data_IF_724510165061
#
_entry.id   IF_724510165061
#
_cell.length_a   1.000
_cell.length_b   1.000
_cell.length_c   1.000
_cell.angle_alpha   90.00
_cell.angle_beta   90.00
_cell.angle_gamma   90.00
#
_symmetry.space_group_name_H-M   'P 1'
#
loop_
_entity.id
_entity.type
_entity.pdbx_description
1 polymer ?
#
# COMPACT_ATOMS: atom_id res chain seq x y z
N UNK A 1 -6.10 -7.78 -41.25
CA UNK A 1 -5.89 -6.39 -40.52
C UNK A 1 -5.75 -7.79 -38.90
N UNK A 2 -4.28 -7.64 -38.45
CA UNK A 2 -4.36 -8.47 -37.28
C UNK A 2 -4.61 -7.43 -36.17
N UNK A 3 -5.56 -8.32 -35.40
CA UNK A 3 -5.62 -7.81 -34.29
C UNK A 3 -4.90 -8.00 -33.46
N UNK A 4 -3.89 -6.91 -32.81
CA UNK A 4 -3.01 -6.99 -31.22
C UNK A 4 -3.65 -7.51 -30.16
N UNK A 5 -4.50 -9.16 -30.29
CA UNK A 5 -4.42 -9.12 -28.82
C UNK A 5 -3.40 -8.99 -27.79
N UNK A 6 -3.26 -8.29 -26.44
CA UNK A 6 -2.04 -8.40 -25.52
C UNK A 6 -1.64 -9.85 -24.91
N UNK A 7 -0.44 -10.37 -25.13
CA UNK A 7 -0.29 -11.47 -24.73
C UNK A 7 -0.55 -11.70 -23.41
N UNK A 8 -0.65 -12.24 -22.94
CA UNK A 8 -1.55 -12.61 -21.43
C UNK A 8 -1.33 -14.23 -20.58
N UNK A 9 -1.01 -14.05 -19.50
CA UNK A 9 -0.50 -15.48 -19.02
C UNK A 9 -0.79 -14.93 -17.68
N UNK A 10 0.11 -16.40 -16.61
CA UNK A 10 -0.47 -16.55 -15.33
C UNK A 10 -0.15 -15.52 -14.30
N UNK A 11 -0.93 -14.77 -13.34
CA UNK A 11 -0.53 -13.68 -13.15
C UNK A 11 -1.36 -12.11 -13.68
N UNK A 12 -1.95 -12.60 -15.22
CA UNK A 12 -2.10 -11.70 -16.04
C UNK A 12 -3.64 -10.93 -15.22
N UNK A 13 -3.99 -9.36 -15.57
CA UNK A 13 -5.34 -9.14 -14.71
C UNK A 13 -6.14 -8.31 -15.76
N UNK A 14 -7.10 -8.03 -15.95
CA UNK A 14 -7.90 -6.70 -16.42
C UNK A 14 -8.62 -7.52 -17.52
N UNK A 15 -9.02 -6.93 -18.64
CA UNK A 15 -10.03 -7.03 -19.50
C UNK A 15 -9.84 -7.98 -20.73
N UNK A 16 -8.19 -7.72 -20.65
CA UNK A 16 -7.62 -8.81 -21.45
C UNK A 16 -8.32 -10.51 -21.20
N UNK A 17 -8.30 -10.51 -19.95
CA UNK A 17 -8.29 -11.89 -19.21
C UNK A 17 -9.35 -12.55 -19.57
N UNK A 18 -10.43 -11.12 -18.87
CA UNK A 18 -11.43 -11.24 -19.25
C UNK A 18 -12.32 -12.04 -20.28
N UNK A 19 -12.06 -11.16 -21.52
CA UNK A 19 -12.08 -11.65 -22.80
C UNK A 19 -11.67 -13.17 -22.98
N UNK A 20 -10.09 -13.32 -22.45
CA UNK A 20 -9.90 -14.60 -22.88
C UNK A 20 -10.80 -15.95 -21.88
N UNK A 21 -10.99 -15.67 -20.76
CA UNK A 21 -11.95 -16.38 -19.90
C UNK A 21 -13.19 -16.44 -20.76
N UNK A 22 -13.98 -15.71 -21.47
CA UNK A 22 -15.56 -15.52 -21.78
C UNK A 22 -14.68 -16.67 -23.26
N UNK A 23 -13.97 -16.80 -24.01
CA UNK A 23 -13.25 -17.22 -25.10
C UNK A 23 -13.49 -18.55 -24.86
N UNK A 24 -12.68 -18.84 -23.98
CA UNK A 24 -11.96 -20.50 -23.60
C UNK A 24 -13.59 -21.39 -22.90
N UNK A 25 -14.45 -20.10 -22.41
CA UNK A 25 -15.85 -20.76 -22.39
C UNK A 25 -16.74 -21.12 -23.33
N UNK A 26 -16.59 -19.87 -24.38
CA UNK A 26 -16.93 -20.43 -25.83
C UNK A 26 -17.01 -21.83 -26.17
N UNK A 27 -15.51 -22.52 -26.11
CA UNK A 27 -14.87 -23.49 -26.75
C UNK A 27 -14.87 -24.99 -25.75
N UNK A 28 -15.85 -24.58 -24.54
CA UNK A 28 -16.28 -25.64 -23.64
C UNK A 28 -15.69 -25.81 -22.08
N UNK A 29 -15.19 -24.73 -22.17
CA UNK A 29 -14.41 -24.53 -20.64
C UNK A 29 -14.98 -24.01 -19.66
N UNK A 30 -15.26 -24.23 -18.42
CA UNK A 30 -15.88 -23.70 -16.76
C UNK A 30 -15.72 -22.94 -16.26
N UNK A 31 -15.09 -21.17 -16.78
CA UNK A 31 -14.07 -20.55 -16.40
C UNK A 31 -14.56 -19.19 -15.64
N UNK A 32 -14.66 -18.97 -14.14
CA UNK A 32 -15.27 -17.50 -13.63
C UNK A 32 -14.74 -16.67 -14.38
N UNK A 33 -15.34 -15.38 -15.22
CA UNK A 33 -15.15 -14.17 -16.05
C UNK A 33 -14.39 -13.10 -15.06
N UNK A 34 -13.54 -13.34 -14.21
CA UNK A 34 -13.47 -12.55 -13.56
C UNK A 34 -11.77 -11.96 -13.07
N UNK A 35 -11.47 -11.93 -14.73
CA UNK A 35 -10.60 -11.52 -15.12
C UNK A 35 -9.56 -11.44 -14.29
N UNK A 36 -8.82 -12.59 -13.70
CA UNK A 36 -7.74 -12.54 -13.44
C UNK A 36 -7.09 -13.96 -14.33
N UNK A 37 -5.95 -14.11 -14.48
CA UNK A 37 -5.52 -15.39 -14.95
C UNK A 37 -4.91 -15.74 -14.35
N UNK A 38 -5.77 -16.82 -13.19
CA UNK A 38 -5.39 -18.00 -12.40
C UNK A 38 -5.41 -19.22 -12.99
N UNK A 39 -4.41 -19.94 -12.30
CA UNK A 39 -4.71 -21.60 -12.35
C UNK A 39 -4.94 -22.28 -13.14
N UNK A 40 -6.73 -21.59 -12.86
CA UNK A 40 -8.29 -22.35 -13.53
C UNK A 40 -8.19 -21.98 -15.01
N UNK A 41 -7.47 -20.45 -15.36
CA UNK A 41 -7.40 -20.42 -16.84
C UNK A 41 -6.24 -20.57 -17.19
N UNK A 42 -4.98 -20.77 -16.36
CA UNK A 42 -3.90 -21.77 -17.35
C UNK A 42 -4.20 -22.81 -17.40
N UNK A 43 -4.72 -23.45 -16.66
CA UNK A 43 -5.09 -25.36 -17.14
C UNK A 43 -5.46 -24.71 -18.20
N UNK A 44 -7.03 -24.30 -18.18
CA UNK A 44 -7.81 -24.26 -19.41
C UNK A 44 -6.88 -24.04 -20.95
N UNK A 45 -6.27 -22.72 -20.81
CA UNK A 45 -5.41 -22.05 -21.81
C UNK A 45 -4.37 -23.74 -22.45
N UNK A 46 -3.65 -24.19 -21.95
CA UNK A 46 -2.50 -25.07 -21.90
C UNK A 46 -3.60 -26.71 -22.27
N UNK A 47 -4.77 -26.93 -21.77
CA UNK A 47 -5.49 -28.01 -22.53
C UNK A 47 -6.28 -27.47 -23.86
N UNK A 48 -6.45 -26.14 -24.15
CA UNK A 48 -6.54 -25.51 -25.34
C UNK A 48 -5.33 -25.84 -26.58
N UNK A 49 -4.19 -25.60 -25.40
CA UNK A 49 -3.17 -25.66 -26.51
C UNK A 49 -2.83 -26.71 -26.93
N UNK A 50 -2.31 -27.87 -25.86
CA UNK A 50 -2.48 -29.03 -26.34
C UNK A 50 -3.60 -29.92 -27.26
N UNK A 51 -4.85 -29.51 -27.11
CA UNK A 51 -5.66 -30.13 -28.05
C UNK A 51 -6.14 -29.12 -29.52
N UNK A 52 -4.96 -28.44 -29.86
CA UNK A 52 -5.15 -27.38 -31.05
C UNK A 52 -3.64 -28.00 -31.46
N UNK A 53 -2.65 -28.48 -31.10
CA UNK A 53 -1.17 -28.34 -31.09
C UNK A 53 -0.35 -27.79 -31.29
N UNK A 54 -0.62 -26.53 -30.37
CA UNK A 54 -0.18 -25.07 -30.17
C UNK A 54 0.79 -25.62 -29.58
N UNK A 55 2.12 -24.68 -29.68
CA UNK A 55 2.93 -24.34 -28.13
C UNK A 55 2.33 -24.60 -26.78
N UNK A 56 2.70 -25.25 -26.24
CA UNK A 56 2.22 -26.01 -24.57
C UNK A 56 3.18 -24.86 -23.95
N UNK A 57 2.88 -23.83 -23.65
CA UNK A 57 3.76 -22.94 -22.63
C UNK A 57 2.69 -22.19 -21.71
N UNK A 58 1.18 -22.34 -21.57
CA UNK A 58 0.22 -21.70 -21.09
C UNK A 58 0.02 -20.07 -20.68
N UNK A 59 0.69 -19.75 -22.18
CA UNK A 59 0.45 -18.58 -22.31
C UNK A 59 -0.62 -17.97 -23.45
N UNK A 60 -1.32 -17.16 -23.63
CA UNK A 60 -2.39 -16.69 -24.36
C UNK A 60 -1.73 -15.71 -25.38
N UNK A 61 -0.65 -16.55 -26.57
CA UNK A 61 0.18 -15.69 -27.30
C UNK A 61 -0.52 -15.20 -28.71
N UNK A 62 0.23 -14.71 -30.01
CA UNK A 62 -0.73 -14.57 -30.77
C UNK A 62 -1.30 -15.72 -31.51
N UNK A 63 -0.53 -16.88 -31.29
CA UNK A 63 -0.83 -18.55 -32.02
C UNK A 63 -2.31 -18.47 -31.11
N UNK A 64 -2.59 -18.60 -30.19
CA UNK A 64 -2.98 -18.96 -28.81
C UNK A 64 -4.74 -18.29 -29.41
N UNK A 65 -4.51 -16.83 -29.30
CA UNK A 65 -5.42 -16.04 -29.43
C UNK A 65 -5.68 -16.24 -31.06
N UNK A 66 -5.43 -16.36 -32.47
CA UNK A 66 -5.19 -16.46 -33.24
C UNK A 66 -6.31 -18.06 -33.65
N UNK A 67 -6.30 -19.00 -32.69
CA UNK A 67 -6.61 -20.22 -32.95
C UNK A 67 -7.98 -20.03 -32.08
N UNK A 68 -8.66 -19.61 -30.60
CA UNK A 68 -9.16 -19.39 -30.19
C UNK A 68 -10.20 -18.58 -31.09
N UNK A 69 -9.98 -17.30 -31.90
CA UNK A 69 -11.10 -16.71 -32.81
C UNK A 69 -11.10 -17.46 -33.80
N UNK A 70 -10.54 -17.98 -34.33
CA UNK A 70 -10.85 -18.97 -35.36
C UNK A 70 -12.24 -19.76 -35.05
N UNK A 71 -13.38 -19.50 -35.66
CA UNK A 71 -14.46 -20.10 -34.85
C UNK A 71 -14.63 -21.37 -34.81
N UNK A 72 -15.20 -22.01 -33.94
CA UNK A 72 -15.29 -23.90 -33.35
C UNK A 72 -15.60 -24.52 -34.21
N UNK A 73 -14.69 -25.14 -35.05
CA UNK A 73 -14.97 -26.45 -35.50
C UNK A 73 -15.66 -27.21 -34.78
N UNK A 74 -16.72 -28.00 -35.09
CA UNK A 74 -17.21 -28.78 -33.84
C UNK A 74 -16.54 -30.24 -34.16
N UNK A 75 -16.30 -31.12 -32.85
CA UNK A 75 -15.38 -31.84 -32.76
C UNK A 75 -15.75 -33.07 -33.67
N UNK A 76 -14.53 -33.16 -34.17
CA UNK A 76 -14.22 -33.96 -35.79
C UNK A 76 -13.99 -35.41 -34.33
N UNK A 77 -14.77 -35.88 -34.30
CA UNK A 77 -14.94 -37.54 -33.76
C UNK A 77 -13.99 -37.83 -35.12
N UNK A 78 -12.44 -38.29 -34.30
CA UNK A 78 -11.75 -38.96 -35.34
C UNK A 78 -11.62 -40.12 -35.21
N UNK A 79 -12.23 -40.97 -36.49
CA UNK A 79 -12.37 -42.35 -36.06
C UNK A 79 -10.84 -43.10 -35.99
N UNK A 80 -10.86 -43.98 -34.87
CA UNK A 80 -9.47 -44.93 -34.67
C UNK A 80 -9.28 -45.76 -36.45
N UNK A 81 -8.66 -45.52 -36.78
CA UNK A 81 -8.11 -47.07 -37.58
C UNK A 81 -7.37 -48.12 -36.14
N UNK A 82 -7.84 -49.20 -36.13
CA UNK A 82 -7.78 -50.86 -35.99
C UNK A 82 -6.26 -50.90 -36.66
N UNK A 83 -5.36 -51.12 -35.67
CA UNK A 83 -4.37 -52.02 -36.21
C UNK A 83 -4.53 -53.38 -35.21
N UNK A 84 -5.05 -54.20 -35.22
CA UNK A 84 -4.81 -56.12 -34.50
C UNK A 84 -4.05 -56.14 -34.53
N UNK A 85 -3.16 -56.14 -33.32
CA UNK A 85 -2.13 -57.16 -33.45
C UNK A 85 -2.53 -57.55 -32.47
N UNK A 86 -2.50 -59.05 -32.47
CA UNK A 86 -2.16 -60.24 -31.81
C UNK A 86 -2.67 -60.27 -30.59
N UNK A 87 -3.19 -61.11 -30.02
CA UNK A 87 -4.31 -61.78 -29.36
C UNK A 87 -2.83 -62.52 -28.28
N UNK A 88 -2.39 -61.73 -26.85
CA UNK A 88 -1.11 -62.82 -26.22
C UNK A 88 -1.75 -61.97 -24.99
N UNK A 89 -2.93 -63.34 -24.39
CA UNK A 89 -3.72 -62.77 -22.85
C UNK A 89 -2.37 -63.12 -21.72
N UNK A 90 -1.97 -62.19 -21.26
CA UNK A 90 -1.69 -61.41 -20.13
C UNK A 90 -2.02 -60.76 -19.14
N UNK A 91 -3.42 -60.91 -18.93
CA UNK A 91 -4.45 -59.62 -17.66
C UNK A 91 -3.32 -59.51 -16.57
N UNK A 92 -2.32 -58.77 -16.17
CA UNK A 92 -1.60 -58.34 -15.22
C UNK A 92 -2.75 -57.46 -14.61
N UNK A 93 -3.21 -57.84 -13.62
CA UNK A 93 -4.14 -57.00 -12.53
C UNK A 93 -3.08 -55.97 -12.03
N UNK A 94 -3.94 -54.55 -12.11
CA UNK A 94 -3.13 -53.38 -11.34
C UNK A 94 -3.16 -53.95 -10.36
N UNK A 95 -1.86 -53.29 -9.28
CA UNK A 95 -2.27 -53.89 -8.14
C UNK A 95 -2.62 -52.87 -6.87
N UNK A 96 -3.72 -53.16 -6.36
CA UNK A 96 -4.56 -52.44 -5.25
C UNK A 96 -4.15 -51.31 -4.53
N UNK A 97 -2.77 -51.08 -4.57
CA UNK A 97 -2.14 -49.73 -4.26
C UNK A 97 -2.20 -48.96 -5.59
N UNK A 98 -1.29 -49.49 -6.55
CA UNK A 98 -1.14 -48.57 -7.68
C UNK A 98 -2.95 -48.02 -8.06
N UNK A 99 -4.07 -48.87 -8.26
CA UNK A 99 -4.84 -48.50 -8.54
C UNK A 99 -5.59 -47.31 -7.39
N UNK A 100 -5.19 -47.55 -6.21
CA UNK A 100 -5.87 -46.93 -5.50
C UNK A 100 -5.15 -45.13 -5.62
N UNK A 101 -4.03 -45.07 -6.08
CA UNK A 101 -2.99 -43.68 -6.08
C UNK A 101 -3.48 -43.17 -6.96
N UNK A 102 -4.20 -43.85 -8.18
CA UNK A 102 -4.48 -43.31 -9.60
C UNK A 102 -5.77 -42.53 -9.50
N UNK A 103 -7.02 -43.42 -8.82
CA UNK A 103 -8.16 -42.59 -8.81
C UNK A 103 -8.09 -41.72 -7.67
N UNK A 104 -7.25 -41.69 -7.03
CA UNK A 104 -6.37 -40.32 -5.91
C UNK A 104 -6.22 -39.68 -6.80
N UNK A 105 -5.14 -39.10 -7.83
CA UNK A 105 -5.01 -38.63 -8.80
C UNK A 105 -6.03 -38.00 -9.79
N UNK A 106 -6.91 -39.00 -10.09
CA UNK A 106 -8.29 -38.70 -11.08
C UNK A 106 -8.72 -37.83 -10.52
N UNK A 107 -8.71 -36.98 -9.08
CA UNK A 107 -9.82 -36.60 -8.57
C UNK A 107 -9.28 -35.47 -8.45
N UNK A 108 -7.94 -34.61 -9.28
CA UNK A 108 -7.06 -33.46 -9.59
C UNK A 108 -6.26 -32.76 -8.62
N UNK A 109 -5.43 -32.23 -8.60
CA UNK A 109 -4.40 -31.47 -8.16
C UNK A 109 -5.02 -30.78 -7.14
N UNK A 110 -4.63 -31.39 -5.32
CA UNK A 110 -5.12 -30.35 -4.27
C UNK A 110 -3.52 -29.63 -4.25
N UNK A 111 -3.53 -28.28 -3.67
CA UNK A 111 -2.96 -27.53 -3.02
C UNK A 111 -1.66 -28.57 -1.93
N UNK A 112 -0.92 -28.44 -1.58
CA UNK A 112 -0.04 -29.24 -0.41
C UNK A 112 -0.79 -28.26 0.67
N UNK A 113 -0.09 -28.12 1.92
CA UNK A 113 -0.57 -27.61 3.08
C UNK A 113 0.66 -25.78 2.61
N UNK A 114 1.69 -26.21 1.89
CA UNK A 114 2.69 -25.45 2.16
C UNK A 114 2.32 -24.20 0.94
N UNK A 115 1.72 -25.08 -0.22
CA UNK A 115 1.00 -23.86 -1.07
C UNK A 115 -0.23 -23.07 -0.58
N UNK A 116 -0.69 -23.46 0.44
CA UNK A 116 -2.52 -23.00 0.96
C UNK A 116 -1.38 -22.41 2.51
N UNK A 117 -0.93 -22.17 3.21
CA UNK A 117 -0.26 -21.30 3.98
C UNK A 117 0.52 -20.35 3.48
N UNK A 118 1.08 -20.34 2.01
CA UNK A 118 1.92 -19.33 1.57
C UNK A 118 0.54 -18.33 0.72
N UNK A 119 -0.42 -19.14 0.44
CA UNK A 119 -1.49 -18.31 -0.10
C UNK A 119 -2.20 -17.25 0.76
N UNK A 120 -2.35 -18.32 2.17
CA UNK A 120 -2.76 -17.20 3.45
C UNK A 120 -1.89 -16.02 3.74
N UNK A 121 -0.66 -16.16 3.92
CA UNK A 121 0.07 -15.16 3.90
C UNK A 121 0.27 -14.00 2.96
N UNK A 122 0.13 -14.43 1.56
CA UNK A 122 -0.24 -12.79 0.52
C UNK A 122 -1.99 -12.77 1.45
N UNK A 123 -2.68 -13.43 1.05
CA UNK A 123 -3.85 -12.86 1.97
C UNK A 123 -3.69 -11.92 2.78
N UNK A 124 -3.03 -12.28 3.90
CA UNK A 124 -3.40 -11.74 5.09
C UNK A 124 -2.13 -10.11 4.79
N UNK A 125 -1.17 -10.19 4.27
CA UNK A 125 -0.38 -9.47 3.57
C UNK A 125 -1.06 -8.02 3.07
N UNK A 126 -2.29 -8.65 1.81
CA UNK A 126 -2.66 -7.85 1.06
C UNK A 126 -4.07 -7.03 1.77
N UNK A 127 -4.79 -7.88 3.19
CA UNK A 127 -5.79 -6.97 3.58
C UNK A 127 -5.11 -5.74 4.72
N UNK A 128 -3.68 -6.11 4.69
CA UNK A 128 -3.28 -4.83 5.63
C UNK A 128 -2.31 -3.91 4.93
N UNK A 129 -2.92 -3.35 3.52
CA UNK A 129 -2.79 -1.94 3.08
C UNK A 129 -2.74 -1.05 3.52
N UNK A 130 -1.56 -0.44 3.92
CA UNK A 130 -1.82 1.23 4.18
C UNK A 130 -3.09 2.26 3.52
N UNK A 131 -3.69 2.37 4.41
CA UNK A 131 -4.78 3.91 3.75
C UNK A 131 -3.87 4.84 3.06
N UNK A 132 -5.52 5.34 2.48
CA UNK A 132 -4.62 6.60 1.90
C UNK A 132 -4.11 7.90 2.78
N UNK A 133 -3.27 8.50 2.35
CA UNK A 133 -3.02 9.43 2.95
C UNK A 133 -3.67 10.48 3.85
N UNK A 134 -3.43 10.61 4.97
CA UNK A 134 -4.14 12.09 5.83
C UNK A 134 -3.28 12.42 6.00
N UNK A 135 -3.50 14.04 5.52
CA UNK A 135 -2.79 15.05 6.16
C UNK A 135 -3.13 15.65 7.43
N UNK A 136 -1.87 15.43 8.57
CA UNK A 136 -2.41 15.92 9.97
C UNK A 136 -2.36 17.62 9.73
N UNK A 137 -1.57 18.16 8.94
CA UNK A 137 -1.30 19.64 9.11
C UNK A 137 -2.14 20.42 7.94
N UNK A 138 -3.07 19.86 7.12
CA UNK A 138 -3.76 20.36 5.88
C UNK A 138 -4.74 21.45 6.23
N UNK A 139 -5.12 21.54 7.52
CA UNK A 139 -6.45 22.66 8.20
C UNK A 139 -5.09 23.94 8.64
N UNK A 140 -4.42 23.47 9.14
CA UNK A 140 -3.03 24.19 9.82
C UNK A 140 -2.91 25.26 8.89
N UNK A 141 -2.02 24.56 7.50
CA UNK A 141 -1.46 25.31 6.46
C UNK A 141 -2.76 25.96 5.66
N UNK A 142 -3.61 25.74 5.41
CA UNK A 142 -5.14 26.20 5.33
C UNK A 142 -5.13 27.55 6.05
N UNK A 143 -5.61 27.35 6.85
CA UNK A 143 -5.25 28.36 7.70
C UNK A 143 -4.86 29.39 8.14
N UNK A 144 -3.26 28.75 7.84
CA UNK A 144 -2.22 29.92 8.04
C UNK A 144 -2.00 30.76 6.86
N UNK A 145 -1.95 29.85 5.36
CA UNK A 145 -2.61 30.35 4.01
C UNK A 145 -3.47 31.61 4.13
N UNK A 146 -4.48 31.73 4.80
CA UNK A 146 -5.28 32.77 5.18
C UNK A 146 -5.04 33.78 5.96
N UNK A 147 -4.44 33.56 6.92
CA UNK A 147 -3.60 34.74 7.54
C UNK A 147 -2.66 35.04 7.09
N UNK A 148 -1.89 34.81 6.60
CA UNK A 148 -0.84 35.27 5.39
C UNK A 148 -1.79 36.06 4.38
N UNK A 149 -2.34 35.59 3.44
CA UNK A 149 -2.94 36.17 2.20
C UNK A 149 -4.14 37.54 3.30
N UNK A 150 -4.92 37.21 3.66
CA UNK A 150 -5.69 38.41 4.45
C UNK A 150 -5.04 39.60 4.94
N UNK A 151 -3.81 39.12 5.37
CA UNK A 151 -2.69 40.47 6.17
C UNK A 151 -3.30 41.80 5.52
N UNK A 152 -3.56 42.56 6.37
CA UNK A 152 -3.64 44.42 5.50
C UNK A 152 -2.14 44.82 5.66
N UNK A 153 -2.07 45.73 4.50
CA UNK A 153 -0.66 46.43 4.52
C UNK A 153 -0.52 47.22 5.23
N UNK A 154 0.55 47.43 5.21
CA UNK A 154 1.34 48.80 6.47
C UNK A 154 0.33 49.65 6.39
N UNK A 155 0.36 50.21 7.54
CA UNK A 155 -0.55 51.42 8.03
C UNK A 155 -0.05 51.96 9.14
N UNK A 156 0.44 52.88 9.09
CA UNK A 156 1.01 53.78 10.46
C UNK A 156 0.38 54.86 10.68
N UNK A 157 -0.72 55.03 11.75
CA UNK A 157 -1.75 55.92 12.69
C UNK A 157 -0.89 56.13 13.97
N UNK A 158 -0.22 57.36 13.82
CA UNK A 158 0.01 57.95 15.20
C UNK A 158 -0.80 58.46 15.92
N UNK A 159 -1.66 58.70 16.05
CA UNK A 159 -3.19 58.95 16.77
C UNK A 159 -3.20 57.53 17.43
N UNK A 160 -3.26 56.44 16.81
CA UNK A 160 -3.42 55.05 17.42
C UNK A 160 -2.34 54.62 18.32
N UNK A 161 -1.06 55.21 18.16
CA UNK A 161 0.33 54.39 18.69
C UNK A 161 0.33 55.06 20.43
N UNK A 162 0.32 54.46 21.34
CA UNK A 162 0.70 54.46 22.36
C UNK A 162 2.18 54.81 22.57
N UNK A 163 2.96 55.04 22.11
CA UNK A 163 4.23 55.59 22.68
C UNK A 163 4.06 56.91 21.82
N UNK A 164 3.52 57.08 20.71
CA UNK A 164 3.34 58.19 19.96
C UNK A 164 2.60 59.32 21.41
N UNK A 165 1.35 58.95 21.36
CA UNK A 165 0.77 59.28 22.53
C UNK A 165 1.43 59.97 23.69
N UNK A 166 2.30 58.95 24.07
CA UNK A 166 3.40 59.18 25.31
C UNK A 166 4.11 60.67 25.11
N UNK A 167 4.84 60.37 24.38
CA UNK A 167 5.42 61.40 23.68
C UNK A 167 4.85 62.87 23.13
N UNK A 168 3.77 62.81 22.73
CA UNK A 168 2.78 63.90 22.69
C UNK A 168 2.35 64.78 24.17
N UNK A 169 2.06 63.83 24.99
CA UNK A 169 1.95 64.25 26.25
C UNK A 169 2.85 64.95 27.09
N UNK A 170 4.02 63.89 26.74
CA UNK A 170 5.36 64.66 27.19
C UNK A 170 5.77 65.91 26.71
N UNK A 171 5.96 65.48 25.75
CA UNK A 171 6.67 66.97 25.11
C UNK A 171 5.93 68.30 24.98
N UNK A 172 3.97 67.99 25.04
CA UNK A 172 3.31 69.45 25.41
C UNK A 172 3.53 69.97 26.60
N UNK A 173 3.49 68.79 27.57
CA UNK A 173 3.87 69.25 28.76
C UNK A 173 5.13 70.33 29.08
N UNK A 174 6.32 69.93 29.18
CA UNK A 174 7.75 70.38 28.63
C UNK A 174 7.13 71.66 28.38
N UNK A 175 6.65 71.48 26.93
CA UNK A 175 6.37 72.81 26.10
C UNK A 175 5.30 73.78 27.06
N UNK A 176 4.36 73.34 27.09
CA UNK A 176 3.71 74.75 28.67
C UNK A 176 4.50 74.88 29.47
N UNK A 177 5.37 73.95 30.07
CA UNK A 177 5.90 74.95 31.41
C UNK A 177 6.89 75.69 30.66
N UNK A 178 7.89 75.11 29.70
CA UNK A 178 8.75 75.87 29.07
C UNK A 178 8.39 77.24 28.27
N UNK A 179 7.31 77.29 27.97
CA UNK A 179 6.36 78.85 28.02
C UNK A 179 6.31 79.70 28.95
N UNK A 180 5.61 79.20 30.16
CA UNK A 180 5.02 79.39 30.89
C UNK A 180 6.42 80.44 31.93
N UNK A 181 7.86 79.46 31.91
CA UNK A 181 8.80 80.15 32.30
C UNK A 181 9.62 81.06 31.57
N UNK A 182 9.28 80.76 30.42
CA UNK A 182 9.84 82.34 29.45
C UNK A 182 9.17 83.45 29.78
N UNK A 183 7.48 83.31 30.11
CA UNK A 183 6.30 84.63 29.74
C UNK A 183 6.90 85.21 31.46
N UNK A 184 7.19 83.89 32.67
CA UNK A 184 7.74 84.52 33.59
C UNK A 184 9.15 85.09 34.03
N UNK A 185 9.95 84.31 33.41
CA UNK A 185 11.31 85.54 33.30
C UNK A 185 11.20 86.46 32.50
N UNK A 186 10.63 86.98 31.10
CA UNK A 186 10.38 87.75 30.60
C UNK A 186 9.42 88.78 31.04
N UNK A 187 8.40 88.42 31.94
CA UNK A 187 7.70 89.96 33.03
C UNK A 187 8.67 89.95 34.30
N UNK A 188 9.70 89.46 34.83
CA UNK A 188 10.73 89.82 35.40
C UNK A 188 11.34 90.71 34.96
N UNK A 189 11.70 90.78 33.54
CA UNK A 189 12.84 91.27 32.96
C UNK A 189 12.11 93.27 32.98
N UNK A 190 10.96 93.16 32.18
CA UNK A 190 10.07 94.42 32.27
C UNK A 190 9.34 94.91 33.06
N UNK A 191 9.47 94.40 33.75
CA UNK A 191 8.67 95.05 35.50
C UNK A 191 7.06 94.42 35.17
N UNK A 192 6.68 93.54 34.75
CA UNK A 192 5.70 92.75 34.93
C UNK A 192 4.76 92.94 33.93
N UNK A 193 5.38 93.63 33.10
CA UNK A 193 4.64 94.49 31.54
C UNK A 193 4.63 93.41 30.87
N UNK A 194 2.92 92.21 29.84
CA UNK A 194 3.47 91.86 28.93
C UNK A 194 3.87 91.88 27.18
N UNK A 195 4.52 92.02 27.39
CA UNK A 195 5.58 92.42 25.73
C UNK A 195 4.99 91.43 24.60
N UNK A 196 5.00 92.06 23.74
CA UNK A 196 4.73 91.16 22.42
C UNK A 196 6.01 90.13 22.36
N UNK A 197 7.73 90.22 22.31
CA UNK A 197 8.31 89.96 22.54
C UNK A 197 8.42 88.71 23.81
N UNK A 198 7.72 88.84 24.70
CA UNK A 198 7.92 87.90 25.93
C UNK A 198 6.96 86.61 25.33
N UNK A 199 5.90 87.69 24.52
CA UNK A 199 4.64 86.16 23.82
C UNK A 199 5.43 85.65 22.68
N UNK A 200 5.96 86.21 21.65
CA UNK A 200 6.67 84.88 20.83
C UNK A 200 7.63 84.30 21.01
N UNK A 201 8.22 85.01 22.07
CA UNK A 201 9.42 83.91 22.60
C UNK A 201 9.37 82.76 23.47
N UNK A 202 7.86 82.90 24.29
CA UNK A 202 7.36 81.66 24.61
C UNK A 202 6.83 80.96 23.85
N UNK A 203 6.03 81.38 22.74
CA UNK A 203 5.79 80.40 22.09
C UNK A 203 6.41 80.11 21.05
N UNK A 204 7.75 80.29 20.91
CA UNK A 204 8.68 79.78 20.07
C UNK A 204 9.27 78.59 20.85
N UNK A 205 9.26 78.72 21.87
CA UNK A 205 10.04 77.50 23.39
C UNK A 205 8.57 76.64 23.01
N UNK A 206 7.55 76.52 22.93
CA UNK A 206 6.49 75.80 22.93
C UNK A 206 6.93 75.21 21.25
N UNK A 207 6.77 76.00 20.67
CA UNK A 207 6.96 75.31 19.25
C UNK A 207 8.08 73.99 18.94
N UNK A 208 9.69 74.72 19.57
CA UNK A 208 10.74 73.73 19.54
C UNK A 208 10.45 72.40 20.51
N UNK A 209 9.52 72.20 21.46
CA UNK A 209 8.40 71.34 21.83
C UNK A 209 8.01 69.53 21.15
N UNK A 210 6.72 70.66 20.06
CA UNK A 210 6.15 70.21 19.15
C UNK A 210 7.54 69.86 17.80
N UNK A 211 8.19 70.45 17.60
CA UNK A 211 9.19 69.83 16.66
C UNK A 211 9.64 68.89 16.84
N UNK A 212 10.24 68.66 18.12
CA UNK A 212 10.83 67.43 18.95
C UNK A 212 9.91 66.12 18.87
N UNK A 213 8.69 66.50 18.97
CA UNK A 213 7.47 65.37 18.43
C UNK A 213 7.51 64.99 17.16
N UNK A 214 7.70 65.62 16.25
CA UNK A 214 7.86 65.66 15.06
C UNK A 214 9.37 64.96 14.60
N UNK A 215 10.14 65.04 15.39
CA UNK A 215 11.71 64.36 14.79
C UNK A 215 11.70 63.11 15.63
N UNK A 216 10.76 62.24 16.16
CA UNK A 216 10.01 61.05 17.04
C UNK A 216 9.55 60.53 16.07
N UNK A 217 8.68 61.42 15.15
CA UNK A 217 7.66 60.80 14.44
C UNK A 217 7.89 59.02 13.18
N UNK A 218 9.22 59.56 12.20
CA UNK A 218 10.13 58.66 11.51
C UNK A 218 10.38 57.21 12.50
N UNK A 219 10.98 57.42 13.53
CA UNK A 219 11.62 56.42 14.03
C UNK A 219 10.40 55.56 14.65
N UNK A 220 9.24 55.97 15.41
CA UNK A 220 8.05 55.37 15.77
C UNK A 220 7.27 54.46 14.57
N UNK A 221 7.47 55.42 13.28
CA UNK A 221 7.00 54.83 11.82
C UNK A 221 8.05 53.53 11.72
N UNK A 222 9.35 53.68 11.91
CA UNK A 222 10.15 52.64 11.13
C UNK A 222 10.39 51.66 12.03
N UNK A 223 9.83 51.60 13.43
CA UNK A 223 9.97 51.02 14.64
C UNK A 223 8.65 49.93 14.21
N UNK A 224 7.53 50.50 14.30
CA UNK A 224 6.54 50.07 13.60
C UNK A 224 6.39 49.21 12.54
N UNK A 225 6.76 49.85 11.62
CA UNK A 225 7.39 48.83 10.39
C UNK A 225 8.01 47.77 10.11
N UNK A 226 8.89 48.12 11.12
CA UNK A 226 10.06 46.32 11.72
C UNK A 226 9.56 45.51 12.14
N UNK A 227 8.36 45.75 13.17
CA UNK A 227 7.44 45.02 14.00
C UNK A 227 6.19 44.44 13.37
N UNK A 228 5.55 44.86 12.19
CA UNK A 228 4.78 44.61 11.36
C UNK A 228 5.46 43.14 10.30
N UNK A 229 6.52 43.69 9.75
CA UNK A 229 8.14 42.85 8.92
C UNK A 229 7.96 41.68 9.43
N UNK A 230 8.68 41.71 10.88
CA UNK A 230 9.03 40.81 11.99
C UNK A 230 8.09 39.63 12.03
N UNK A 231 7.12 40.25 12.01
CA UNK A 231 5.50 39.16 12.30
C UNK A 231 5.36 38.97 11.04
N UNK A 232 5.33 39.32 9.80
CA UNK A 232 4.96 38.43 8.69
C UNK A 232 6.19 37.41 8.20
N UNK A 233 7.08 37.73 8.57
CA UNK A 233 8.47 36.65 8.49
C UNK A 233 8.22 35.30 8.97
N UNK A 234 7.90 35.68 11.02
CA UNK A 234 7.54 34.90 11.86
C UNK A 234 6.08 34.05 10.64
N UNK A 235 5.35 34.53 10.37
CA UNK A 235 4.53 33.75 9.92
C UNK A 235 4.41 32.91 8.57
N UNK A 236 5.48 33.52 7.82
CA UNK A 236 6.04 32.48 6.83
C UNK A 236 6.94 31.21 7.45
N UNK A 237 8.11 31.64 8.34
CA UNK A 237 8.72 30.59 9.34
C UNK A 237 7.72 29.88 9.27
N UNK A 238 6.43 29.78 10.03
CA UNK A 238 5.56 28.70 10.57
C UNK A 238 5.24 28.10 9.42
N UNK A 239 4.69 28.60 8.58
CA UNK A 239 4.35 27.96 7.36
C UNK A 239 4.67 26.69 6.52
N UNK A 240 6.07 27.31 6.77
CA UNK A 240 7.69 26.77 5.82
C UNK A 240 7.84 25.45 6.64
N UNK A 241 7.27 25.81 8.34
CA UNK A 241 7.98 24.38 9.05
C UNK A 241 7.08 23.33 8.84
N UNK A 242 5.29 23.78 8.98
CA UNK A 242 4.66 23.23 8.62
C UNK A 242 4.00 22.40 7.09
N UNK A 243 5.43 22.99 6.15
CA UNK A 243 5.29 22.43 5.11
C UNK A 243 6.37 21.39 5.08
N UNK A 244 7.28 21.41 5.74
CA UNK A 244 8.01 20.53 6.05
C UNK A 244 7.99 19.39 6.30
N UNK A 245 6.94 19.49 7.98
CA UNK A 245 6.12 18.45 8.30
C UNK A 245 5.41 17.44 7.20
N UNK A 246 4.64 18.58 7.07
CA UNK A 246 3.72 17.61 5.99
C UNK A 246 4.56 16.72 4.93
N UNK A 247 5.26 17.22 3.97
CA UNK A 247 6.50 16.39 3.50
C UNK A 247 6.81 15.48 4.07
N UNK A 248 7.69 15.71 5.38
CA UNK A 248 8.01 14.65 6.11
C UNK A 248 7.04 13.15 6.45
N UNK A 249 5.77 13.43 6.50
CA UNK A 249 4.66 13.02 6.69
C UNK A 249 4.15 12.21 5.96
N UNK A 250 4.51 12.78 4.56
CA UNK A 250 4.01 12.04 3.33
C UNK A 250 5.01 11.09 3.31
N UNK A 251 6.28 11.50 3.24
CA UNK A 251 7.49 11.00 2.69
C UNK A 251 7.59 9.22 3.61
N UNK A 252 7.08 9.47 5.00
CA UNK A 252 7.22 8.51 5.85
C UNK A 252 5.46 7.11 5.29
N UNK A 253 4.54 8.10 4.83
CA UNK A 253 3.16 7.30 4.37
C UNK A 253 3.62 6.43 2.79
N UNK A 254 4.86 6.65 2.29
CA UNK A 254 5.34 6.22 1.12
C UNK A 254 6.52 5.51 1.27
N UNK A 255 6.78 5.14 1.79
CA UNK A 255 7.67 4.14 2.26
C UNK A 255 6.85 3.31 3.32
N UNK A 256 6.03 3.41 3.92
CA UNK A 256 5.03 2.90 4.40
C UNK A 256 4.56 1.71 3.22
N UNK A 257 4.05 2.39 2.52
CA UNK A 257 3.51 1.78 1.04
C UNK A 257 4.11 1.37 0.31
N UNK A 258 5.54 1.40 0.25
CA UNK A 258 6.56 1.04 -0.68
C UNK A 258 7.24 -0.22 0.40
N UNK A 259 6.95 -0.26 1.31
CA UNK A 259 7.06 -1.46 2.20
C UNK A 259 6.78 -2.83 2.20
N UNK A 260 5.24 -2.10 2.37
CA UNK A 260 4.05 -3.12 2.05
C UNK A 260 4.19 -3.97 0.80
N UNK A 261 4.16 -3.35 -0.13
CA UNK A 261 4.44 -3.47 -1.42
C UNK A 261 5.25 -4.42 -1.72
N UNK A 262 6.43 -3.99 -1.38
CA UNK A 262 7.55 -5.41 -0.90
C UNK A 262 7.54 -6.59 -0.69
N UNK A 263 6.61 -6.66 0.98
CA UNK A 263 6.49 -7.44 1.76
C UNK A 263 5.46 -8.41 0.67
N UNK A 264 4.09 -7.99 0.36
CA UNK A 264 3.42 -8.70 -0.50
C UNK A 264 4.27 -9.43 -2.05
N UNK A 265 4.94 -8.69 -2.73
CA UNK A 265 5.79 -9.03 -3.64
C UNK A 265 6.08 -10.64 -3.60
N UNK A 266 7.19 -9.67 -2.26
CA UNK A 266 7.89 -11.30 -2.00
C UNK A 266 7.06 -12.83 -1.30
N UNK A 267 6.02 -12.36 -1.16
CA UNK A 267 4.94 -13.81 -0.34
C UNK A 267 4.57 -13.59 -1.68
N UNK A 268 4.22 -13.38 -2.54
CA UNK A 268 3.67 -13.77 -3.84
C UNK A 268 4.76 -14.25 -4.65
N UNK A 269 5.70 -14.35 -5.11
CA UNK A 269 6.78 -14.80 -5.53
C UNK A 269 7.00 -16.19 -4.98
N UNK A 270 6.76 -16.13 -3.67
CA UNK A 270 6.95 -17.80 -2.56
C UNK A 270 6.04 -18.63 -3.06
N UNK A 271 4.76 -17.76 -2.87
CA UNK A 271 3.91 -18.34 -3.79
C UNK A 271 3.86 -19.07 -4.63
N UNK A 272 4.09 -18.65 -5.29
CA UNK A 272 4.37 -19.11 -6.74
C UNK A 272 5.44 -19.75 -7.12
N UNK A 273 6.59 -19.54 -6.64
CA UNK A 273 7.58 -20.94 -6.51
C UNK A 273 6.88 -22.47 -5.77
N UNK A 274 6.09 -22.09 -5.06
CA UNK A 274 6.07 -23.13 -3.77
C UNK A 274 4.63 -24.27 -4.11
N UNK A 275 3.42 -23.49 -5.31
CA UNK A 275 2.67 -24.20 -6.25
C UNK A 275 3.21 -24.92 -7.38
N UNK A 276 4.56 -23.88 -8.17
CA UNK A 276 5.10 -24.60 -9.52
C UNK A 276 5.77 -26.33 -8.84
N UNK A 277 6.15 -25.63 -7.72
CA UNK A 277 7.07 -26.90 -7.48
C UNK A 277 5.98 -27.82 -7.20
N UNK A 278 5.02 -28.09 -6.54
CA UNK A 278 4.09 -28.72 -6.32
C UNK A 278 3.10 -29.36 -7.37
N UNK A 279 2.39 -28.45 -8.19
CA UNK A 279 2.25 -28.73 -9.56
C UNK A 279 3.10 -29.93 -9.80
N UNK A 280 4.65 -29.29 -10.71
CA UNK A 280 5.23 -30.40 -10.95
C UNK A 280 5.50 -31.72 -9.80
N UNK A 281 5.37 -32.13 -8.78
CA UNK A 281 5.28 -32.93 -8.11
C UNK A 281 4.29 -33.85 -8.32
N UNK A 282 2.82 -33.16 -8.84
CA UNK A 282 1.63 -33.76 -8.91
C UNK A 282 1.75 -34.01 -10.41
N UNK A 283 1.96 -33.76 -11.28
CA UNK A 283 2.44 -33.98 -12.44
C UNK A 283 3.22 -35.38 -12.44
N UNK A 284 4.78 -35.82 -11.68
CA UNK A 284 5.78 -36.68 -11.97
C UNK A 284 4.72 -37.34 -11.33
N UNK A 285 3.85 -37.11 -9.50
CA UNK A 285 3.39 -38.52 -9.36
C UNK A 285 2.23 -39.04 -10.38
N UNK A 286 1.39 -38.58 -10.76
CA UNK A 286 0.46 -38.76 -12.59
C UNK A 286 1.40 -40.15 -13.18
N UNK A 287 2.51 -39.25 -13.85
CA UNK A 287 2.95 -40.08 -14.77
C UNK A 287 3.61 -41.01 -14.36
N UNK A 288 4.46 -41.16 -13.32
CA UNK A 288 4.91 -42.35 -12.10
C UNK A 288 3.73 -43.30 -11.99
N UNK A 289 2.39 -43.44 -11.64
CA UNK A 289 1.21 -43.95 -11.09
C UNK A 289 0.65 -44.52 -12.29
N UNK A 290 0.81 -43.75 -13.38
CA UNK A 290 0.58 -44.23 -15.13
C UNK A 290 1.40 -45.37 -15.52
N UNK A 291 2.49 -44.85 -15.21
CA UNK A 291 3.81 -45.74 -16.20
C UNK A 291 3.64 -47.31 -14.97
N UNK A 292 3.70 -46.99 -14.17
CA UNK A 292 3.34 -48.04 -13.24
C UNK A 292 2.08 -49.03 -13.49
N UNK A 293 1.52 -49.03 -13.78
CA UNK A 293 0.00 -49.59 -13.84
C UNK A 293 0.17 -49.93 -15.43
N UNK A 294 0.44 -49.35 -16.31
CA UNK A 294 0.91 -50.27 -17.78
C UNK A 294 1.74 -51.05 -17.49
N UNK A 295 3.35 -50.76 -16.94
CA UNK A 295 3.48 -52.33 -16.56
C UNK A 295 3.34 -53.73 -16.10
N UNK A 296 2.76 -52.87 -15.13
CA UNK A 296 1.96 -54.13 -14.52
C UNK A 296 0.67 -54.68 -15.14
N UNK A 297 -0.20 -54.07 -16.17
CA UNK A 297 -0.78 -54.58 -17.02
C UNK A 297 -0.65 -55.56 -17.94
N UNK A 298 1.15 -54.95 -18.49
CA UNK A 298 1.77 -55.82 -19.18
C UNK A 298 2.56 -57.41 -18.77
N UNK A 299 2.37 -57.22 -17.31
CA UNK A 299 3.46 -58.11 -16.49
C UNK A 299 4.25 -57.93 -16.33
N UNK A 300 5.28 -56.51 -16.50
CA UNK A 300 6.32 -56.91 -16.13
C UNK A 300 6.33 -55.91 -14.81
N UNK A 301 7.69 -56.12 -14.02
CA UNK A 301 8.02 -55.32 -13.16
C UNK A 301 8.59 -53.92 -13.57
N UNK A 302 7.71 -53.30 -13.01
CA UNK A 302 8.42 -51.95 -12.44
C UNK A 302 9.64 -50.90 -11.99
N UNK A 303 10.60 -51.03 -12.52
CA UNK A 303 11.78 -50.46 -12.20
C UNK A 303 12.23 -48.95 -12.27
N UNK A 304 10.64 -47.80 -11.51
CA UNK A 304 10.65 -46.89 -11.28
C UNK A 304 11.80 -46.38 -10.60
N UNK A 305 12.31 -44.41 -10.81
CA UNK A 305 13.21 -44.29 -10.26
C UNK A 305 12.77 -44.14 -8.53
N UNK A 306 13.88 -43.95 -7.95
CA UNK A 306 13.24 -44.01 -6.31
C UNK A 306 12.51 -42.72 -5.93
N UNK A 307 11.46 -43.52 -5.30
CA UNK A 307 10.18 -42.19 -5.18
C UNK A 307 10.40 -41.34 -3.58
N UNK A 308 11.69 -41.66 -3.17
CA UNK A 308 12.06 -41.47 -2.08
C UNK A 308 11.58 -40.01 -2.07
N UNK A 309 11.37 -38.86 -2.88
CA UNK A 309 11.35 -37.67 -3.11
C UNK A 309 10.46 -37.45 -3.42
N UNK A 310 9.42 -37.85 -3.32
CA UNK A 310 7.66 -37.74 -4.33
C UNK A 310 6.93 -37.75 -3.08
N UNK A 311 6.97 -38.18 -1.80
CA UNK A 311 5.94 -39.22 -0.59
C UNK A 311 5.59 -37.85 -0.15
N UNK A 312 4.95 -37.14 -0.17
CA UNK A 312 4.19 -36.32 0.51
C UNK A 312 3.08 -35.34 0.16
N UNK A 313 2.42 -35.47 -1.27
CA UNK A 313 1.58 -35.23 -1.34
C UNK A 313 -0.29 -35.23 -1.48
N UNK A 314 -0.14 -35.56 -0.18
CA UNK A 314 -1.44 -35.89 0.75
C UNK A 314 -1.69 -34.87 1.54
N UNK A 315 -3.40 -33.98 2.03
CA UNK A 315 -3.31 -33.73 2.61
C UNK A 315 -3.37 -33.77 4.53
N UNK A 316 -2.47 -34.88 4.37
CA UNK A 316 -2.55 -35.68 5.52
C UNK A 316 -0.72 -35.39 6.30
N UNK A 317 0.04 -34.90 4.85
CA UNK A 317 1.65 -34.53 5.48
C UNK A 317 1.38 -33.39 6.87
N UNK A 318 2.47 -33.56 7.15
CA UNK A 318 2.81 -32.23 8.35
C UNK A 318 3.31 -31.22 7.47
N UNK A 319 2.83 -29.90 7.92
CA UNK A 319 3.51 -28.66 7.58
C UNK A 319 4.94 -28.60 7.76
N UNK A 320 5.69 -28.24 6.72
CA UNK A 320 7.12 -28.14 6.28
C UNK A 320 7.59 -26.87 7.64
N UNK A 321 8.63 -26.51 7.73
CA UNK A 321 8.85 -25.12 8.84
C UNK A 321 8.80 -23.66 8.37
N UNK A 322 9.29 -23.95 6.92
CA UNK A 322 8.79 -22.75 5.98
C UNK A 322 7.08 -22.40 6.06
N UNK A 323 6.35 -23.31 5.81
CA UNK A 323 4.97 -23.12 5.76
C UNK A 323 4.26 -23.09 7.30
N UNK A 324 5.10 -23.35 8.44
CA UNK A 324 4.77 -22.97 9.84
C UNK A 324 4.80 -21.58 9.99
N UNK A 325 6.12 -21.42 9.51
CA UNK A 325 6.68 -19.77 9.87
C UNK A 325 5.60 -18.70 8.68
N UNK A 326 5.47 -19.11 7.61
CA UNK A 326 4.25 -18.89 6.98
C UNK A 326 3.00 -18.27 7.22
N UNK A 327 2.64 -19.38 8.34
CA UNK A 327 0.98 -19.79 8.80
C UNK A 327 1.17 -18.45 10.15
N UNK A 328 2.57 -18.60 11.27
CA UNK A 328 2.51 -18.06 12.22
C UNK A 328 2.52 -16.33 11.71
N UNK A 329 2.89 -16.26 10.56
CA UNK A 329 3.36 -14.46 10.48
C UNK A 329 1.94 -14.01 9.83
N UNK A 330 1.39 -15.19 9.14
CA UNK A 330 -0.47 -14.66 8.56
C UNK A 330 -1.51 -14.39 9.79
N UNK A 331 -1.23 -15.01 10.74
CA UNK A 331 -2.12 -15.46 12.06
C UNK A 331 -1.45 -13.81 12.76
N UNK A 332 -0.12 -13.43 12.83
CA UNK A 332 0.40 -12.24 13.09
C UNK A 332 -0.79 -10.92 12.83
N UNK A 333 0.10 -10.91 11.39
CA UNK A 333 -1.24 -10.08 10.27
C UNK A 333 -2.54 -9.86 10.74
N UNK A 334 -3.19 -10.97 10.92
CA UNK A 334 -4.85 -10.90 10.63
C UNK A 334 -5.30 -10.50 12.57
N UNK A 335 -4.15 -10.32 13.25
CA UNK A 335 -3.97 -9.53 14.87
C UNK A 335 -3.56 -8.51 14.77
N UNK A 336 -2.75 -7.96 13.97
CA UNK A 336 -2.68 -6.45 14.08
C UNK A 336 -3.76 -5.83 13.34
N UNK A 337 -4.29 -6.44 12.70
CA UNK A 337 -5.68 -5.92 11.41
C UNK A 337 -6.96 -6.07 12.52
N UNK A 338 -6.92 -6.45 13.52
CA UNK A 338 -8.40 -6.74 14.44
C UNK A 338 -9.01 -7.56 13.98
N UNK A 339 -8.27 -8.67 12.76
CA UNK A 339 -9.36 -10.12 12.28
C UNK A 339 -8.82 -11.44 13.36
N UNK A 340 -8.88 -11.07 14.63
CA UNK A 340 -8.29 -12.32 15.05
C UNK A 340 -9.21 -13.54 14.87
N UNK A 341 -10.57 -13.26 14.42
CA UNK A 341 -11.27 -15.08 13.65
C UNK A 341 -11.01 -15.15 12.87
N UNK A 342 -10.23 -14.88 12.07
CA UNK A 342 -9.38 -15.04 10.82
C UNK A 342 -8.24 -15.79 11.21
N UNK A 343 -7.93 -15.24 12.27
CA UNK A 343 -6.43 -16.17 13.03
C UNK A 343 -6.62 -17.55 13.45
N UNK A 344 -7.69 -17.14 14.09
CA UNK A 344 -8.63 -18.51 14.80
C UNK A 344 -9.05 -19.75 13.50
N UNK A 345 -9.97 -18.98 12.87
CA UNK A 345 -10.10 -20.01 11.57
C UNK A 345 -8.77 -20.86 10.95
N UNK A 346 -8.19 -19.48 10.78
CA UNK A 346 -6.61 -20.71 10.26
C UNK A 346 -5.57 -21.26 11.11
N UNK A 347 -5.82 -21.48 12.15
CA UNK A 347 -5.20 -22.32 13.15
C UNK A 347 -5.74 -23.82 13.28
N UNK A 348 -7.44 -23.28 13.09
CA UNK A 348 -8.49 -24.70 13.06
C UNK A 348 -8.23 -25.40 12.12
N UNK A 349 -7.47 -24.87 10.96
CA UNK A 349 -7.89 -25.41 9.34
C UNK A 349 -6.29 -26.84 9.24
N UNK A 350 -5.30 -25.95 10.26
CA UNK A 350 -4.47 -26.40 10.03
C UNK A 350 -3.38 -27.24 11.48
N UNK A 351 -4.05 -26.91 12.66
CA UNK A 351 -3.83 -27.85 13.56
C UNK A 351 -3.40 -28.83 13.25
N UNK A 352 -4.25 -29.93 13.02
CA UNK A 352 -4.30 -31.27 12.69
C UNK A 352 -2.97 -31.41 11.70
N UNK A 353 -2.35 -30.50 11.08
CA UNK A 353 -1.22 -30.94 10.19
C UNK A 353 -0.07 -30.45 10.72
N UNK A 354 -0.13 -29.53 12.16
CA UNK A 354 1.28 -29.70 12.79
C UNK A 354 2.01 -30.34 13.17
N UNK A 355 3.38 -30.70 13.53
CA UNK A 355 4.07 -31.51 14.70
C UNK A 355 3.80 -30.99 16.03
N UNK A 356 3.54 -31.73 16.92
CA UNK A 356 4.02 -31.75 18.36
C UNK A 356 4.92 -30.22 18.69
N UNK A 357 5.76 -30.31 18.41
CA UNK A 357 6.61 -28.66 18.33
C UNK A 357 6.30 -27.83 17.84
N UNK A 358 5.76 -27.63 16.75
CA UNK A 358 5.00 -26.34 15.69
C UNK A 358 3.55 -26.13 16.51
N UNK A 359 2.71 -27.44 17.16
CA UNK A 359 1.58 -26.40 18.19
C UNK A 359 2.19 -26.50 19.31
N UNK A 360 3.09 -26.40 19.90
CA UNK A 360 3.89 -25.66 21.46
C UNK A 360 4.25 -24.67 21.07
N UNK A 361 5.29 -24.37 19.45
CA UNK A 361 5.63 -23.17 19.68
C UNK A 361 4.29 -22.23 18.67
N UNK A 362 3.71 -22.55 18.76
CA UNK A 362 1.92 -21.76 18.30
C UNK A 362 1.74 -21.42 19.44
N UNK A 363 1.19 -22.51 20.78
CA UNK A 363 0.48 -21.91 21.89
C UNK A 363 1.38 -21.13 22.43
N UNK A 364 2.58 -21.43 22.40
CA UNK A 364 3.43 -19.72 23.18
C UNK A 364 3.61 -18.64 22.86
N UNK A 365 3.59 -18.87 21.24
CA UNK A 365 3.81 -17.54 20.39
C UNK A 365 2.02 -16.48 20.87
N UNK A 366 0.74 -17.32 21.14
CA UNK A 366 -0.52 -16.78 21.08
C UNK A 366 -1.09 -16.98 22.24
N UNK A 367 -0.18 -17.26 23.59
CA UNK A 367 -0.86 -17.05 24.98
C UNK A 367 -1.27 -16.11 25.59
N UNK A 368 -1.96 -15.61 24.48
CA UNK A 368 -2.55 -14.06 25.21
C UNK A 368 -3.76 -13.35 24.23
N UNK A 369 -3.82 -14.43 23.31
CA UNK A 369 -5.25 -14.36 22.43
C UNK A 369 -6.13 -15.33 23.06
N UNK A 370 -7.44 -14.78 22.48
CA UNK A 370 -8.76 -15.98 23.06
C UNK A 370 -8.46 -16.78 22.11
N UNK A 371 -7.46 -17.27 21.23
CA UNK A 371 -7.78 -18.59 20.86
C UNK A 371 -7.81 -19.93 21.73
N UNK A 372 -8.76 -20.03 22.63
CA UNK A 372 -9.28 -21.07 23.73
C UNK A 372 -10.34 -22.03 23.13
N UNK A 373 -10.87 -21.33 21.79
CA UNK A 373 -12.05 -22.09 21.34
C UNK A 373 -11.29 -23.22 20.23
N UNK A 374 -10.09 -22.69 20.24
CA UNK A 374 -9.24 -22.79 18.86
C UNK A 374 -8.19 -24.21 19.08
N UNK A 375 -7.38 -24.29 19.74
CA UNK A 375 -6.88 -25.31 20.54
C UNK A 375 -7.14 -26.94 21.43
#
# INVERSE_FOLDING_TARGET
MASTYRQVGYGSTGSAVSKLQTVLNQHGYDLAVDGIFGVKTQAAVRDYQKKNSLKLDGIAGPETWGSLLAQPTAPVSGGGTDSAVGSGAATGKISAGTAAALKQLEQGYVPSGDTEAARELVNSLSAQRPGDYQSAFAAQLEALYQEISDRPGFSYDPAADAAFQSYARQYAAQGRSAMTDTLGQAAHLTGGYGSSYAQSAAQQSYQRYLQQLSDVLPQLQSAAYTRYRDAGDALLDRYQLLQEQESASYDRWQDQVAAWQKEVSQAQSAYEDISSRDLKNYQLLLNYYADKAAAEQKGMSFAGADTAAVSSTGNTASLSSTAAESLERAMRNYHKSGSDDQAVTLLNRYKNRMTPAQKARFEALFAGWDLSAAL
#
